data_IF_485194562721
#
_entry.id   IF_485194562721
#
_cell.length_a   1.000
_cell.length_b   1.000
_cell.length_c   1.000
_cell.angle_alpha   90.00
_cell.angle_beta   90.00
_cell.angle_gamma   90.00
#
_symmetry.space_group_name_H-M   'P 1'
#
loop_
_entity.id
_entity.type
_entity.pdbx_description
1 polymer ?
#
# COMPACT_ATOMS: atom_id res chain seq x y z
N UNK A 1 -2.34 -11.40 9.76
CA UNK A 1 -2.82 -10.44 8.33
C UNK A 1 -3.90 -9.34 8.55
N UNK A 2 -3.83 -8.14 9.22
CA UNK A 2 -4.25 -7.18 9.02
C UNK A 2 -4.05 -6.00 8.60
N UNK A 3 -4.15 -5.75 7.03
CA UNK A 3 -4.24 -5.08 6.29
C UNK A 3 -4.84 -3.59 5.93
N UNK A 4 -4.10 -2.17 6.23
CA UNK A 4 -4.64 -1.01 5.94
C UNK A 4 -4.49 -0.61 4.45
N UNK A 5 -5.99 -0.89 3.58
CA UNK A 5 -5.91 -0.21 2.05
C UNK A 5 -6.34 1.18 2.00
N UNK A 6 -5.33 1.62 1.43
CA UNK A 6 -5.71 3.66 1.05
C UNK A 6 -6.10 3.68 -0.39
N UNK A 7 -6.70 4.13 -0.95
CA UNK A 7 -7.11 4.98 -2.42
C UNK A 7 -6.89 6.65 -1.77
N UNK A 8 -5.84 7.25 -2.47
CA UNK A 8 -5.32 7.82 -1.99
C UNK A 8 -6.13 8.83 -2.85
N UNK A 9 -6.43 10.39 -2.38
CA UNK A 9 -7.26 11.78 -2.82
C UNK A 9 -6.83 12.65 -2.36
N UNK A 10 -6.75 13.97 -2.79
CA UNK A 10 -6.26 15.35 -1.85
C UNK A 10 -7.92 15.50 -1.35
N UNK A 11 -9.25 15.40 -1.89
CA UNK A 11 -9.87 15.65 -1.07
C UNK A 11 -10.64 14.56 -0.35
N UNK A 12 -10.43 13.58 -0.73
CA UNK A 12 -11.14 11.94 -0.62
C UNK A 12 -10.26 10.98 -0.28
N UNK A 13 -9.64 10.64 0.58
CA UNK A 13 -8.68 9.62 0.56
C UNK A 13 -9.01 8.00 1.52
N UNK A 14 -9.81 7.38 0.56
CA UNK A 14 -10.75 5.98 1.27
C UNK A 14 -9.53 5.51 1.93
N UNK A 15 -9.82 4.83 3.01
CA UNK A 15 -9.37 4.11 4.04
C UNK A 15 -10.34 2.69 4.20
N UNK A 16 -9.46 1.82 4.46
CA UNK A 16 -10.38 0.29 4.57
C UNK A 16 -9.50 -0.97 5.35
N UNK A 17 -9.58 -1.34 6.52
CA UNK A 17 -9.09 -2.48 7.09
C UNK A 17 -9.64 -3.66 6.51
N UNK A 18 -8.93 -4.59 6.30
CA UNK A 18 -9.34 -6.07 6.36
C UNK A 18 -8.30 -6.96 7.04
N UNK A 19 -8.79 -8.10 7.63
CA UNK A 19 -8.04 -9.09 8.12
C UNK A 19 -8.40 -10.65 7.61
N UNK A 20 -7.38 -11.22 7.65
CA UNK A 20 -7.39 -12.80 7.16
C UNK A 20 -5.90 -13.44 7.02
N UNK A 21 -6.51 -14.16 6.11
CA UNK A 21 -5.22 -15.26 5.45
C UNK A 21 -5.97 -15.29 4.08
N UNK A 22 -5.26 -15.43 2.82
CA UNK A 22 -5.22 -15.95 1.47
C UNK A 22 -6.32 -17.99 1.72
N UNK A 23 -6.96 -17.63 1.11
CA UNK A 23 -8.08 -19.12 1.22
C UNK A 23 -8.76 -19.10 2.29
N UNK A 24 -8.61 -17.93 3.17
CA UNK A 24 -10.34 -18.19 4.03
C UNK A 24 -10.65 -17.22 4.49
N UNK A 25 -11.72 -17.14 4.68
CA UNK A 25 -12.66 -16.07 5.08
C UNK A 25 -11.85 -15.17 5.63
N UNK A 26 -12.43 -13.66 4.58
CA UNK A 26 -12.11 -12.33 5.42
C UNK A 26 -13.09 -11.42 6.21
N UNK A 27 -12.53 -10.41 7.19
CA UNK A 27 -13.70 -10.01 8.26
C UNK A 27 -13.04 -8.01 7.80
N UNK A 28 -13.76 -7.36 7.41
CA UNK A 28 -13.68 -6.27 7.70
C UNK A 28 -13.42 -5.64 8.89
N UNK A 29 -12.36 -5.20 9.50
CA UNK A 29 -12.24 -4.27 10.75
C UNK A 29 -12.49 -2.74 10.85
N UNK A 30 -12.67 -1.99 9.96
CA UNK A 30 -12.79 -0.92 9.76
C UNK A 30 -13.20 -0.51 8.10
N UNK A 31 -13.79 0.83 8.00
CA UNK A 31 -13.93 1.50 6.72
C UNK A 31 -14.46 3.12 6.71
N UNK A 32 -13.68 4.07 6.15
CA UNK A 32 -13.84 5.29 6.13
C UNK A 32 -13.26 5.92 4.88
N UNK A 33 -13.50 7.40 5.17
CA UNK A 33 -12.80 8.58 4.22
C UNK A 33 -12.29 9.47 4.84
N UNK A 34 -11.11 9.74 4.79
CA UNK A 34 -10.13 10.87 5.36
C UNK A 34 -10.36 11.84 4.25
N UNK A 35 -11.52 12.65 4.71
CA UNK A 35 -12.07 14.58 3.76
C UNK A 35 -11.29 15.63 4.13
N UNK A 36 -10.39 16.01 3.48
CA UNK A 36 -9.98 17.79 3.65
C UNK A 36 -11.02 18.60 2.73
N UNK A 37 -10.78 20.06 3.14
CA UNK A 37 -11.27 21.19 2.33
C UNK A 37 -11.19 21.13 0.87
N UNK A 38 -11.74 21.42 -0.08
CA UNK A 38 -11.18 21.47 -1.64
C UNK A 38 -10.71 22.94 -1.74
N UNK A 39 -10.97 23.91 -1.00
CA UNK A 39 -10.87 25.25 -1.05
C UNK A 39 -9.23 25.69 0.09
N UNK A 40 -8.91 24.61 0.81
CA UNK A 40 -7.56 24.56 0.93
C UNK A 40 -6.46 24.17 -0.06
N UNK A 41 -5.00 25.03 0.68
CA UNK A 41 -4.31 25.03 0.31
C UNK A 41 -3.64 23.61 0.25
N UNK A 42 -3.03 23.08 -0.80
CA UNK A 42 -2.38 21.59 -1.17
C UNK A 42 -1.52 21.06 0.19
N UNK A 43 -0.36 21.74 0.61
CA UNK A 43 0.49 21.49 1.90
C UNK A 43 -0.76 21.00 3.37
N UNK A 44 -1.84 21.82 3.27
CA UNK A 44 -2.51 22.20 4.85
C UNK A 44 -3.06 20.56 4.38
N UNK A 45 -3.70 20.15 3.03
CA UNK A 45 -4.65 19.12 2.71
C UNK A 45 -3.85 17.76 3.02
N UNK A 46 -2.37 18.29 2.92
CA UNK A 46 -1.62 16.67 3.28
C UNK A 46 -1.33 16.75 4.43
N UNK A 47 -1.22 17.50 5.49
CA UNK A 47 -1.18 17.61 6.68
C UNK A 47 -2.60 16.87 7.05
N UNK A 48 -3.98 17.19 7.04
CA UNK A 48 -5.10 16.66 7.04
C UNK A 48 -4.86 15.32 7.04
N UNK A 49 -4.64 14.77 5.31
CA UNK A 49 -4.55 12.99 5.31
C UNK A 49 -3.16 12.47 5.66
N UNK A 50 -2.07 13.45 6.21
CA UNK A 50 -1.36 12.27 7.13
C UNK A 50 -1.86 12.34 8.48
N UNK A 51 -2.55 12.93 9.18
CA UNK A 51 -3.06 13.08 10.73
C UNK A 51 -4.23 11.72 10.63
N UNK A 52 -5.17 11.88 9.45
CA UNK A 52 -6.43 10.56 9.73
C UNK A 52 -5.54 9.85 9.07
N UNK A 53 -4.19 9.58 8.31
CA UNK A 53 -3.72 8.31 8.11
C UNK A 53 -3.02 7.65 9.35
N UNK A 54 -2.11 8.34 10.31
CA UNK A 54 -1.64 8.16 11.49
C UNK A 54 -2.98 7.62 12.87
N UNK A 55 -4.16 8.31 12.85
CA UNK A 55 -5.06 7.69 13.60
C UNK A 55 -5.65 6.50 12.87
N UNK A 56 -5.93 6.33 11.91
CA UNK A 56 -6.16 4.69 11.33
C UNK A 56 -5.13 4.10 11.70
N UNK A 57 -3.68 3.89 11.41
CA UNK A 57 -2.99 3.42 11.52
C UNK A 57 -2.70 3.14 13.16
N UNK A 58 -2.81 4.02 13.98
CA UNK A 58 -3.21 3.53 15.90
C UNK A 58 -3.69 3.25 16.03
N UNK A 59 -5.59 3.15 15.68
CA UNK A 59 -6.45 2.66 16.27
C UNK A 59 -6.58 1.05 15.43
N UNK A 60 -6.08 0.75 14.21
CA UNK A 60 -6.12 -0.83 13.72
C UNK A 60 -5.25 -1.16 13.83
N UNK A 61 -3.78 -1.09 13.78
CA UNK A 61 -2.35 -1.79 14.07
C UNK A 61 -2.35 -2.52 13.07
N UNK A 62 -2.55 -2.11 11.57
CA UNK A 62 -2.35 -3.07 10.36
C UNK A 62 -0.93 -3.78 10.36
N UNK A 63 -0.73 -4.47 10.17
CA UNK A 63 0.49 -5.84 9.98
C UNK A 63 1.01 -4.93 8.33
N UNK A 64 0.41 -4.55 7.36
CA UNK A 64 1.24 -4.07 5.80
C UNK A 64 -0.09 -2.80 5.49
N UNK A 65 0.63 -1.99 4.99
CA UNK A 65 -0.45 -0.73 3.77
C UNK A 65 -0.27 -1.49 2.31
N UNK A 66 -1.45 -1.18 1.61
CA UNK A 66 -1.87 -1.43 0.50
C UNK A 66 -2.57 -0.17 -0.01
N UNK A 67 -1.85 0.30 -0.82
CA UNK A 67 -1.92 1.47 -1.37
C UNK A 67 -2.14 1.81 -3.08
N UNK A 68 -3.30 2.49 -3.45
CA UNK A 68 -3.57 1.94 -5.38
C UNK A 68 -2.02 2.59 -5.85
N UNK A 69 -2.02 2.20 -7.20
CA UNK A 69 -0.66 2.81 -7.95
C UNK A 69 -1.26 3.77 -8.67
N UNK A 70 -0.72 4.95 -8.33
CA UNK A 70 -0.95 6.22 -9.68
C UNK A 70 -0.88 5.86 -11.19
N UNK A 71 -1.82 5.66 -12.06
CA UNK A 71 -1.92 5.81 -13.27
C UNK A 71 -2.24 7.01 -14.15
N UNK A 72 -1.37 7.56 -15.30
CA UNK A 72 -1.60 8.32 -16.23
C UNK A 72 -2.05 7.82 -17.57
N UNK A 73 -3.20 7.94 -17.88
CA UNK A 73 -3.29 8.14 -19.30
C UNK A 73 -4.22 9.31 -19.83
N UNK A 74 -4.81 9.73 -19.15
CA UNK A 74 -5.62 11.14 -19.81
C UNK A 74 -5.78 12.88 -19.38
N UNK A 75 -5.21 12.59 -17.90
CA UNK A 75 -5.20 13.85 -16.88
C UNK A 75 -3.90 13.91 -15.71
N UNK A 76 -3.24 14.76 -16.25
CA UNK A 76 -2.14 15.39 -15.52
C UNK A 76 -2.06 16.05 -14.18
N UNK A 77 -3.41 16.76 -14.25
CA UNK A 77 -3.84 18.02 -13.35
C UNK A 77 -3.95 16.94 -12.08
N UNK A 78 -4.84 16.29 -11.82
CA UNK A 78 -5.58 15.32 -10.91
C UNK A 78 -4.62 14.49 -10.35
N UNK A 79 -3.70 13.94 -11.31
CA UNK A 79 -2.65 12.58 -10.73
C UNK A 79 -1.48 13.08 -10.25
N UNK A 80 -1.39 14.29 -10.19
CA UNK A 80 -0.23 15.14 -9.01
C UNK A 80 -0.32 15.19 -7.12
N UNK A 81 -1.68 15.75 -7.46
CA UNK A 81 -2.48 15.10 -6.13
C UNK A 81 -2.76 14.24 -4.98
N UNK A 82 -3.31 13.39 -6.21
CA UNK A 82 -3.25 11.44 -5.76
C UNK A 82 -1.90 11.51 -5.64
N UNK A 83 -0.83 11.47 -6.49
CA UNK A 83 0.33 11.03 -6.42
C UNK A 83 0.79 11.74 -4.76
N UNK A 84 0.39 12.65 -4.53
CA UNK A 84 1.48 13.65 -2.89
C UNK A 84 0.54 12.97 -2.05
N UNK A 85 -1.05 12.22 -2.26
CA UNK A 85 -1.58 11.73 -1.29
C UNK A 85 -1.06 10.25 -1.39
N UNK A 86 -0.52 9.73 -2.31
CA UNK A 86 -0.47 8.74 -2.17
C UNK A 86 1.26 8.67 -1.21
N UNK A 87 1.95 9.24 -1.21
CA UNK A 87 3.42 9.71 -0.79
C UNK A 87 3.08 9.76 0.78
N UNK A 88 2.26 10.22 1.34
CA UNK A 88 2.02 10.59 2.66
C UNK A 88 1.27 9.28 3.07
N UNK A 89 1.07 8.33 2.39
CA UNK A 89 0.30 7.25 3.41
C UNK A 89 1.71 6.24 2.96
N UNK A 90 2.25 6.11 1.87
CA UNK A 90 3.69 5.60 1.78
C UNK A 90 4.39 5.80 2.96
N UNK A 91 4.71 6.89 3.44
CA UNK A 91 5.70 7.79 4.22
C UNK A 91 4.90 7.52 5.71
N UNK A 92 3.63 7.45 6.34
CA UNK A 92 3.07 7.23 7.45
C UNK A 92 3.46 5.50 7.53
N UNK A 93 3.28 4.74 6.89
CA UNK A 93 3.69 3.32 6.98
C UNK A 93 5.31 3.14 7.04
N UNK A 94 6.01 3.50 6.51
CA UNK A 94 7.40 3.57 6.10
C UNK A 94 7.77 4.13 7.80
N UNK A 95 7.59 5.26 8.29
CA UNK A 95 7.98 5.81 9.49
C UNK A 95 7.64 4.73 11.14
N UNK A 96 6.63 3.54 10.78
CA UNK A 96 6.07 2.72 11.46
C UNK A 96 6.62 1.12 11.16
N UNK A 97 7.48 1.62 10.11
CA UNK A 97 8.20 0.13 9.60
C UNK A 97 7.34 -0.53 9.04
N UNK A 98 5.76 -0.48 8.84
CA UNK A 98 5.07 -1.30 8.05
C UNK A 98 5.91 -1.55 6.54
N UNK A 99 5.44 -2.63 5.93
CA UNK A 99 5.52 -3.15 4.55
C UNK A 99 4.62 -2.36 3.98
N UNK A 100 5.21 -1.91 2.66
CA UNK A 100 3.98 -1.15 1.81
C UNK A 100 4.09 -1.96 0.31
N UNK A 101 2.84 -2.11 0.16
CA UNK A 101 2.44 -2.28 -1.39
C UNK A 101 1.58 -1.71 -2.42
N UNK A 102 2.16 -1.43 -3.43
CA UNK A 102 1.57 -0.72 -4.75
C UNK A 102 0.86 -1.56 -5.45
N UNK A 103 -0.50 -1.36 -5.68
CA UNK A 103 -1.60 -2.29 -6.11
C UNK A 103 -1.81 -1.65 -7.35
N UNK A 104 -1.96 -1.63 -9.00
CA UNK A 104 -2.45 -1.16 -9.94
C UNK A 104 -3.90 -1.77 -10.16
N UNK A 105 -5.45 -0.47 -10.20
CA UNK A 105 -6.42 -0.97 -10.54
C UNK A 105 -6.82 -2.49 -10.62
N UNK A 106 -6.25 -2.37 -12.32
CA UNK A 106 -6.33 -3.88 -12.93
C UNK A 106 -5.89 -4.84 -12.10
N UNK A 107 -4.85 -4.72 -11.22
CA UNK A 107 -4.66 -5.62 -10.03
C UNK A 107 -5.64 -6.04 -9.06
N UNK A 108 -6.12 -5.14 -8.46
CA UNK A 108 -7.09 -5.23 -7.35
C UNK A 108 -8.41 -5.65 -8.41
N UNK A 109 -9.03 -5.00 -9.79
CA UNK A 109 -9.93 -5.58 -9.91
C UNK A 109 -10.00 -7.41 -10.54
N UNK A 110 -8.52 -7.47 -10.80
CA UNK A 110 -8.65 -9.10 -11.41
C UNK A 110 -8.60 -10.11 -9.77
N UNK A 111 -7.99 -9.29 -8.78
CA UNK A 111 -7.71 -10.03 -7.89
C UNK A 111 -9.47 -10.30 -7.17
N UNK A 112 -10.25 -9.35 -7.12
CA UNK A 112 -11.41 -9.44 -6.13
C UNK A 112 -12.57 -10.31 -7.26
N UNK A 113 -12.27 -9.90 -8.10
CA UNK A 113 -13.68 -10.28 -9.10
C UNK A 113 -13.38 -11.28 -10.84
N UNK A 114 -11.80 -11.79 -10.65
CA UNK A 114 -11.36 -12.74 -11.53
C UNK A 114 -10.99 -11.80 -12.75
N UNK A 115 -11.57 -10.81 -13.55
CA UNK A 115 -10.88 -9.84 -14.31
C UNK A 115 -11.09 -8.84 -13.85
N UNK A 116 -9.24 -8.28 -14.59
CA UNK A 116 -8.73 -6.87 -14.70
C UNK A 116 -9.55 -5.76 -15.56
N UNK A 117 -11.02 -6.04 -15.77
CA UNK A 117 -11.60 -5.20 -16.58
C UNK A 117 -12.36 -4.95 -16.36
N UNK A 118 -12.92 -5.64 -14.89
CA UNK A 118 -14.20 -5.52 -14.35
C UNK A 118 -14.78 -4.10 -14.05
N UNK A 119 -16.16 -3.63 -14.11
CA UNK A 119 -17.01 -2.55 -13.87
C UNK A 119 -16.62 -2.00 -12.29
N UNK A 120 -16.99 -1.13 -11.94
CA UNK A 120 -16.30 -0.51 -10.27
C UNK A 120 -17.97 -1.15 -9.65
N UNK A 121 -18.07 -0.95 -10.29
CA UNK A 121 -20.27 -2.03 -9.63
C UNK A 121 -19.89 -3.56 -9.15
N UNK A 122 -18.71 -4.06 -10.24
CA UNK A 122 -18.28 -5.22 -9.89
C UNK A 122 -17.70 -5.99 -8.98
N UNK A 123 -16.60 -5.07 -8.90
CA UNK A 123 -15.50 -4.83 -7.35
C UNK A 123 -16.36 -4.84 -6.00
N UNK A 124 -17.28 -3.23 -6.02
CA UNK A 124 -18.21 -2.92 -5.08
C UNK A 124 -18.80 -4.47 -4.57
N UNK A 125 -19.95 -5.27 -5.67
CA UNK A 125 -20.63 -6.18 -5.37
C UNK A 125 -19.64 -7.46 -4.68
N UNK A 126 -18.44 -7.66 -5.70
CA UNK A 126 -17.49 -8.51 -4.63
C UNK A 126 -17.20 -8.58 -3.40
N UNK A 127 -16.40 -7.22 -3.32
CA UNK A 127 -16.38 -6.59 -1.85
C UNK A 127 -17.66 -7.01 -1.02
N UNK A 128 -18.56 -6.34 -0.82
CA UNK A 128 -19.54 -7.03 -0.26
C UNK A 128 -20.08 -8.62 0.39
N UNK A 129 -20.18 -8.97 -1.13
CA UNK A 129 -19.61 -10.72 -0.56
C UNK A 129 -19.03 -11.72 -0.22
N UNK A 130 -17.22 -11.19 0.00
CA UNK A 130 -16.33 -11.63 0.26
C UNK A 130 -15.86 -11.44 1.74
N UNK A 131 -16.62 -10.01 2.53
CA UNK A 131 -16.56 -9.31 3.56
C UNK A 131 -18.05 -10.12 4.11
N UNK A 132 -18.89 -10.51 3.47
CA UNK A 132 -20.09 -10.72 4.08
C UNK A 132 -20.94 -9.67 4.80
N UNK A 133 -20.70 -8.77 3.79
CA UNK A 133 -21.25 -7.08 4.49
C UNK A 133 -22.98 -7.68 4.17
N UNK A 134 -23.58 -7.29 5.16
CA UNK A 134 -25.39 -7.20 4.71
C UNK A 134 -25.54 -6.06 3.56
N UNK A 135 -25.24 -4.79 3.56
CA UNK A 135 -25.08 -4.24 2.41
C UNK A 135 -23.76 -3.92 2.18
N UNK A 136 -23.80 -3.41 0.05
CA UNK A 136 -22.53 -2.53 0.11
C UNK A 136 -21.81 -1.41 0.88
N UNK A 137 -20.12 -1.69 0.78
CA UNK A 137 -19.88 -0.55 1.84
C UNK A 137 -20.30 0.67 1.11
N UNK A 138 -20.52 2.41 2.19
CA UNK A 138 -20.66 3.33 1.65
C UNK A 138 -19.35 4.28 2.50
N UNK A 139 -18.69 5.39 2.31
CA UNK A 139 -19.71 5.55 0.63
C UNK A 139 -18.40 4.76 -0.48
N UNK A 140 -18.76 5.41 -1.47
CA UNK A 140 -17.98 4.69 -2.84
C UNK A 140 -16.35 4.07 -2.35
N UNK A 141 -15.79 5.10 -1.87
CA UNK A 141 -14.22 4.68 -1.96
C UNK A 141 -13.67 3.91 -0.60
N UNK A 142 -14.97 3.97 0.42
CA UNK A 142 -14.45 2.69 1.52
C UNK A 142 -14.49 1.48 0.20
N UNK A 143 -15.39 0.83 -0.95
CA UNK A 143 -15.43 -0.33 -1.80
C UNK A 143 -13.92 -0.17 -2.26
N UNK A 144 -13.49 0.69 -2.50
CA UNK A 144 -11.92 0.28 -3.48
C UNK A 144 -10.24 0.60 -2.45
N UNK A 145 -10.87 1.02 -1.35
CA UNK A 145 -10.12 0.81 0.06
C UNK A 145 -9.76 -0.57 0.38
N UNK A 146 -11.13 -1.10 0.54
CA UNK A 146 -11.47 -2.46 1.06
C UNK A 146 -10.87 -3.62 -0.09
N UNK A 147 -11.25 -3.50 -1.18
CA UNK A 147 -10.77 -3.87 -2.55
C UNK A 147 -9.24 -3.97 -2.55
N UNK A 148 -8.42 -2.97 -2.05
CA UNK A 148 -6.81 -2.83 -2.01
C UNK A 148 -6.30 -3.87 -0.90
N UNK A 149 -7.13 -4.11 0.07
CA UNK A 149 -6.54 -4.55 1.47
C UNK A 149 -6.79 -6.38 0.78
N UNK A 150 -8.05 -6.70 0.21
CA UNK A 150 -8.31 -7.72 -0.20
C UNK A 150 -7.05 -8.74 -0.98
N UNK A 151 -6.88 -7.30 -1.94
CA UNK A 151 -6.14 -7.87 -2.99
C UNK A 151 -4.63 -8.14 -2.52
N UNK A 152 -4.30 -7.04 -1.80
CA UNK A 152 -2.94 -7.33 -0.62
C UNK A 152 -3.11 -8.73 -0.11
N UNK A 153 -3.73 -9.48 1.07
CA UNK A 153 -3.98 -10.27 1.74
C UNK A 153 -3.87 -11.64 0.50
N UNK A 154 -4.41 -11.48 -0.62
CA UNK A 154 -4.75 -12.70 -0.98
C UNK A 154 -3.67 -12.90 -2.49
N UNK A 155 -2.56 -12.00 -2.80
CA UNK A 155 -1.40 -11.67 -3.64
C UNK A 155 -0.50 -12.21 -2.27
N UNK A 156 -0.06 -11.98 -1.31
CA UNK A 156 0.79 -11.59 -0.25
C UNK A 156 1.37 -13.52 -1.06
N UNK A 157 0.55 -14.23 -0.42
CA UNK A 157 1.61 -15.99 -0.22
C UNK A 157 1.86 -16.11 -1.97
N UNK A 158 1.53 -15.19 -2.80
CA UNK A 158 2.08 -15.44 -4.04
C UNK A 158 3.92 -14.76 -4.31
N UNK A 159 3.21 -12.98 -3.64
CA UNK A 159 4.40 -12.56 -3.98
C UNK A 159 5.64 -13.24 -2.97
N UNK A 160 5.20 -13.69 -1.46
CA UNK A 160 6.28 -13.75 -0.83
C UNK A 160 7.04 -14.89 -1.13
N UNK A 161 6.31 -16.07 -2.01
CA UNK A 161 7.13 -17.25 -2.62
C UNK A 161 7.72 -16.85 -3.17
N UNK A 162 7.75 -15.86 -4.78
CA UNK A 162 8.39 -15.55 -4.83
C UNK A 162 9.56 -14.82 -4.50
N UNK A 163 9.35 -13.82 -3.15
CA UNK A 163 10.81 -12.89 -3.18
C UNK A 163 11.44 -14.40 -2.41
N UNK A 164 10.84 -14.86 -1.51
CA UNK A 164 11.79 -16.09 -0.96
C UNK A 164 12.75 -16.77 -1.62
N UNK A 165 11.79 -17.27 -3.06
CA UNK A 165 12.67 -18.26 -3.95
C UNK A 165 13.94 -17.02 -4.55
N UNK A 166 13.96 -15.79 -4.93
CA UNK A 166 14.70 -14.83 -5.01
C UNK A 166 15.49 -14.57 -4.24
N UNK A 167 15.68 -14.07 -2.84
CA UNK A 167 16.16 -14.89 -2.12
C UNK A 167 17.28 -15.59 -1.56
N UNK A 168 16.95 -16.80 -2.03
CA UNK A 168 17.08 -18.46 -2.11
C UNK A 168 18.13 -18.20 -3.32
N UNK A 169 17.97 -17.96 -4.16
CA UNK A 169 19.37 -18.05 -5.73
C UNK A 169 19.84 -16.50 -5.80
N UNK A 170 19.56 -15.58 -4.76
CA UNK A 170 20.62 -14.28 -4.86
C UNK A 170 22.21 -14.70 -4.11
N UNK A 171 23.24 -15.04 -5.20
CA UNK A 171 24.25 -15.39 -4.58
C UNK A 171 24.79 -14.33 -4.13
N UNK A 172 25.19 -15.06 -2.90
CA UNK A 172 26.40 -14.16 -1.47
C UNK A 172 27.28 -13.05 -1.95
N UNK A 173 27.17 -11.92 -2.02
CA UNK A 173 28.06 -10.76 -2.36
C UNK A 173 29.68 -11.84 -2.27
N UNK A 174 30.58 -11.36 -2.69
CA UNK A 174 31.90 -11.85 -2.66
C UNK A 174 32.10 -11.22 -1.70
N UNK A 175 32.76 -12.17 -0.39
CA UNK A 175 33.90 -11.59 0.83
C UNK A 175 34.96 -10.58 -0.27
N UNK A 176 34.66 -9.55 0.37
CA UNK A 176 36.62 -8.86 -0.43
C UNK A 176 37.49 -9.11 0.78
N UNK A 177 38.64 -9.53 0.12
CA UNK A 177 39.73 -9.77 0.78
C UNK A 177 40.00 -8.91 1.15
N UNK A 178 40.51 -9.24 2.60
CA UNK A 178 40.98 -7.93 3.57
C UNK A 178 42.48 -7.67 3.16
N UNK A 179 42.67 -6.78 2.31
CA UNK A 179 44.40 -6.38 1.93
C UNK A 179 45.30 -6.31 2.94
N UNK A 180 45.89 -7.05 3.57
CA UNK A 180 46.61 -6.67 4.51
C UNK A 180 48.06 -5.59 3.94
N UNK A 181 47.84 -4.34 4.94
CA UNK A 181 48.61 -3.47 4.88
C UNK A 181 49.68 -3.80 5.64
N UNK A 182 51.14 -4.21 4.80
CA UNK A 182 52.13 -4.94 4.94
C UNK A 182 53.28 -3.69 5.24
N UNK A 183 53.61 -3.18 6.32
CA UNK A 183 54.67 -1.99 6.58
C UNK A 183 55.80 -1.90 5.28
N UNK A 184 55.83 -0.68 5.17
CA UNK A 184 57.77 -0.62 4.71
C UNK A 184 57.97 0.79 5.23
N UNK A 185 58.53 0.89 6.30
CA UNK A 185 59.31 1.77 6.74
C UNK A 185 60.63 1.89 6.36
N UNK A 186 61.16 3.10 5.48
CA UNK A 186 62.57 3.61 5.17
C UNK A 186 62.06 5.29 5.21
N UNK A 187 62.68 5.99 5.28
CA UNK A 187 64.23 5.65 6.31
C UNK A 187 64.92 7.02 5.77
N UNK A 188 65.13 8.14 5.75
CA UNK A 188 66.40 9.50 6.25
C UNK A 188 66.29 9.44 4.33
N UNK A 189 67.25 10.39 4.05
CA UNK A 189 68.21 11.30 3.97
C UNK A 189 67.50 12.74 3.41
N UNK A 190 67.39 14.06 3.88
CA UNK A 190 68.55 14.23 4.88
C UNK A 190 68.31 15.30 5.95
#
# INVERSE_FOLDING_TARGET
MRVLGVDPGLTRCGVGVVEGVAGRQLTMAGVGVIRTPAEAEVPDRLVLIERGLEEWLETHRPEAVAVERVFTQHNVRTVMGTAQASAVAMLCAARRGLPVALHTPSEVKAAVTGSGRAEKAQVGAMVTRVLRLAAPPKPADAADALALAICHIWRGPASNRLQQAAARHSPSAPRTPHRNRTQHQKGTVR
#
